data_IF_655653913098
#
_entry.id   IF_655653913098
#
_cell.length_a   1.000
_cell.length_b   1.000
_cell.length_c   1.000
_cell.angle_alpha   90.00
_cell.angle_beta   90.00
_cell.angle_gamma   90.00
#
_symmetry.space_group_name_H-M   'P 1'
#
loop_
_entity.id
_entity.type
_entity.pdbx_description
1 polymer ?
#
# COMPACT_ATOMS: atom_id res chain seq x y z
N UNK A 1 -30.85 36.94 -38.32
CA UNK A 1 -30.31 35.80 -37.91
C UNK A 1 -29.54 35.19 -37.15
N UNK A 2 -29.90 35.08 -35.80
CA UNK A 2 -28.95 34.58 -35.05
C UNK A 2 -28.35 32.79 -35.13
N UNK A 3 -27.14 32.98 -35.47
CA UNK A 3 -27.13 31.53 -35.12
C UNK A 3 -25.99 31.08 -33.65
N UNK A 4 -26.91 30.28 -32.79
CA UNK A 4 -26.65 30.15 -31.86
C UNK A 4 -25.74 28.88 -32.07
N UNK A 5 -25.05 28.93 -30.65
CA UNK A 5 -23.99 28.08 -30.62
C UNK A 5 -24.18 27.23 -29.75
N UNK A 6 -24.22 25.56 -29.72
CA UNK A 6 -24.73 24.51 -28.66
C UNK A 6 -23.29 24.39 -28.21
N UNK A 7 -22.98 24.76 -26.82
CA UNK A 7 -22.23 24.03 -26.02
C UNK A 7 -21.91 23.07 -25.22
N UNK A 8 -21.93 21.64 -25.35
CA UNK A 8 -22.40 20.30 -24.78
C UNK A 8 -21.04 20.78 -23.84
N UNK A 9 -20.88 21.06 -22.48
CA UNK A 9 -20.42 20.55 -21.40
C UNK A 9 -20.82 19.31 -20.88
N UNK A 10 -20.03 18.00 -20.73
CA UNK A 10 -20.19 17.38 -20.37
C UNK A 10 -19.65 17.14 -18.92
N UNK A 11 -20.23 17.57 -17.88
CA UNK A 11 -19.40 17.66 -16.25
C UNK A 11 -20.35 16.27 -15.67
N UNK A 12 -19.25 15.69 -15.66
CA UNK A 12 -19.16 14.15 -15.05
C UNK A 12 -19.10 14.78 -13.06
N UNK A 13 -20.37 14.58 -12.63
CA UNK A 13 -20.52 15.29 -11.53
C UNK A 13 -20.35 13.62 -10.81
N UNK A 14 -19.17 13.71 -10.01
CA UNK A 14 -18.38 12.17 -9.91
C UNK A 14 -19.19 11.71 -8.40
N UNK A 15 -19.31 10.31 -8.95
CA UNK A 15 -19.45 9.16 -8.14
C UNK A 15 -18.34 9.20 -7.12
N UNK A 16 -17.73 9.55 -6.11
CA UNK A 16 -16.99 9.16 -5.10
C UNK A 16 -17.46 8.43 -4.18
N UNK A 17 -17.79 7.26 -4.27
CA UNK A 17 -17.03 6.07 -3.30
C UNK A 17 -15.88 5.50 -3.83
N UNK A 18 -15.30 5.27 -5.21
CA UNK A 18 -15.04 4.13 -5.78
C UNK A 18 -13.53 4.78 -5.57
N UNK A 19 -12.71 3.96 -4.19
CA UNK A 19 -11.10 4.20 -4.64
C UNK A 19 -10.46 4.20 -6.28
N UNK A 20 -10.01 5.12 -6.10
CA UNK A 20 -9.27 5.59 -7.46
C UNK A 20 -7.58 5.00 -7.51
N UNK A 21 -7.39 4.33 -8.06
CA UNK A 21 -6.26 3.55 -8.72
C UNK A 21 -5.44 4.68 -8.95
N UNK A 22 -4.01 4.33 -8.51
CA UNK A 22 -3.21 5.41 -9.45
C UNK A 22 -2.28 4.37 -10.51
N UNK A 23 -2.24 5.12 -11.56
CA UNK A 23 -1.44 4.00 -13.26
C UNK A 23 -0.07 4.49 -12.93
N UNK A 24 0.76 3.91 -12.76
CA UNK A 24 2.07 4.12 -13.00
C UNK A 24 2.86 4.75 -14.16
N UNK A 25 3.26 5.40 -13.98
CA UNK A 25 4.22 5.90 -15.37
C UNK A 25 4.89 5.10 -16.20
N UNK A 26 4.65 5.20 -17.03
CA UNK A 26 5.14 3.87 -18.26
C UNK A 26 6.31 3.74 -17.92
N UNK A 27 6.36 1.95 -17.62
CA UNK A 27 7.46 1.95 -17.60
C UNK A 27 8.08 1.99 -16.33
N UNK A 28 7.93 2.32 -15.13
CA UNK A 28 7.62 2.57 -14.45
C UNK A 28 7.30 1.56 -12.92
N UNK A 29 7.96 0.91 -11.81
CA UNK A 29 7.19 -0.21 -10.87
C UNK A 29 5.19 0.38 -10.54
N UNK A 30 4.45 -0.28 -9.85
CA UNK A 30 3.07 0.03 -9.27
C UNK A 30 3.42 1.16 -8.14
N UNK A 31 4.42 0.70 -7.61
CA UNK A 31 4.88 2.18 -5.71
C UNK A 31 5.28 3.11 -6.70
N UNK A 32 5.23 3.58 -7.90
CA UNK A 32 5.16 4.77 -7.98
C UNK A 32 4.30 5.15 -9.00
N UNK A 33 3.46 6.37 -8.53
CA UNK A 33 2.74 7.31 -8.51
C UNK A 33 2.72 8.57 -8.79
N UNK A 34 2.06 9.07 -10.38
CA UNK A 34 2.42 10.62 -10.65
C UNK A 34 0.53 11.21 -10.29
N UNK A 35 0.87 12.49 -9.24
CA UNK A 35 -0.19 12.97 -8.20
C UNK A 35 -0.13 14.42 -8.44
N UNK A 36 -1.14 14.78 -8.72
CA UNK A 36 -1.41 16.52 -9.15
C UNK A 36 -0.40 17.16 -8.29
N UNK A 37 0.24 16.75 -7.29
CA UNK A 37 0.99 17.22 -5.97
C UNK A 37 2.71 17.10 -6.74
N UNK A 38 2.49 16.09 -7.16
CA UNK A 38 4.27 15.51 -7.76
C UNK A 38 4.26 13.93 -7.65
N UNK A 39 5.63 13.62 -7.76
CA UNK A 39 5.69 11.93 -8.18
C UNK A 39 5.93 11.41 -6.88
N UNK A 40 5.17 10.25 -6.45
CA UNK A 40 5.26 9.47 -5.51
C UNK A 40 6.26 8.39 -6.03
N UNK A 41 7.67 8.29 -5.29
CA UNK A 41 8.17 7.03 -5.65
C UNK A 41 8.67 6.14 -4.70
N UNK A 42 8.21 5.06 -4.33
CA UNK A 42 8.95 4.03 -3.46
C UNK A 42 10.00 3.28 -3.61
N UNK A 43 10.71 2.97 -5.01
CA UNK A 43 11.28 2.21 -4.96
C UNK A 43 12.67 2.60 -4.36
N UNK A 44 12.91 3.74 -4.26
CA UNK A 44 14.36 3.74 -3.35
C UNK A 44 14.27 3.32 -1.90
N UNK A 45 13.39 3.54 -1.16
CA UNK A 45 13.00 2.83 -0.26
C UNK A 45 13.03 1.07 0.26
N UNK A 46 12.74 0.47 -1.06
CA UNK A 46 12.72 -0.74 -1.50
C UNK A 46 14.21 -1.52 -0.87
N UNK A 47 14.31 -2.53 -0.10
CA UNK A 47 15.64 -3.55 0.05
C UNK A 47 15.41 -4.09 -1.23
N UNK A 48 16.34 -4.71 -2.20
CA UNK A 48 16.30 -5.64 -2.84
C UNK A 48 17.42 -6.87 -2.97
N UNK A 49 17.49 -6.82 -1.68
CA UNK A 49 18.59 -8.26 -1.52
C UNK A 49 17.93 -9.27 -0.98
N UNK A 50 16.29 -9.36 -0.91
CA UNK A 50 15.58 -10.41 -0.47
C UNK A 50 15.16 -9.95 0.72
N UNK A 51 15.62 -9.23 1.37
CA UNK A 51 14.95 -8.78 3.07
C UNK A 51 14.09 -7.74 2.76
N UNK A 52 13.17 -7.47 4.47
CA UNK A 52 12.47 -6.76 4.05
C UNK A 52 13.09 -5.30 4.72
N UNK A 53 12.39 -4.25 4.04
CA UNK A 53 12.97 -3.16 4.38
C UNK A 53 12.63 -2.58 5.77
N UNK A 54 10.94 -2.84 6.48
CA UNK A 54 11.34 -2.48 7.50
C UNK A 54 10.71 -3.87 8.35
N UNK A 55 11.22 -3.90 9.55
CA UNK A 55 10.91 -5.73 10.02
C UNK A 55 11.18 -5.61 11.58
N UNK A 56 10.61 -6.22 12.37
CA UNK A 56 9.76 -6.24 13.96
C UNK A 56 9.10 -4.67 13.93
N UNK A 57 8.25 -4.46 13.74
CA UNK A 57 7.54 -3.00 13.17
C UNK A 57 6.66 -3.81 14.57
N UNK A 58 6.26 -3.07 15.90
CA UNK A 58 5.70 -3.68 16.80
C UNK A 58 3.85 -3.46 16.04
N UNK A 59 2.91 -3.91 17.23
CA UNK A 59 1.82 -3.70 17.00
C UNK A 59 1.50 -2.04 18.00
N UNK A 60 0.61 -1.42 17.36
CA UNK A 60 0.69 0.01 18.07
C UNK A 60 -0.51 0.32 19.22
N UNK A 61 -1.16 -1.07 19.53
CA UNK A 61 -2.11 -1.03 20.58
C UNK A 61 -1.26 -1.65 21.78
N UNK A 62 0.15 -1.97 21.50
CA UNK A 62 0.81 -2.57 22.46
C UNK A 62 0.81 -4.19 22.96
N UNK A 63 0.04 -4.82 21.72
CA UNK A 63 0.13 -6.11 21.73
C UNK A 63 1.53 -6.65 21.10
N UNK A 64 2.34 -7.21 22.12
CA UNK A 64 3.45 -8.38 21.90
C UNK A 64 3.38 -9.21 20.79
N UNK A 65 2.74 -9.78 20.87
CA UNK A 65 2.08 -11.25 20.32
C UNK A 65 2.82 -11.27 18.85
N UNK A 66 2.66 -9.86 17.82
CA UNK A 66 2.69 -9.48 16.77
C UNK A 66 4.01 -9.10 16.47
N UNK A 67 4.69 -9.56 15.37
CA UNK A 67 5.46 -8.38 14.91
C UNK A 67 5.02 -8.13 13.06
N UNK A 68 5.66 -7.13 12.81
CA UNK A 68 5.46 -7.02 11.20
C UNK A 68 6.50 -6.68 10.69
N UNK A 69 6.37 -7.29 9.33
CA UNK A 69 7.98 -7.27 8.69
C UNK A 69 6.86 -6.58 7.03
N UNK A 70 7.97 -5.49 6.56
CA UNK A 70 7.41 -4.85 5.12
C UNK A 70 8.46 -4.22 4.32
N UNK A 71 8.03 -4.40 2.94
CA UNK A 71 8.95 -4.46 1.47
C UNK A 71 8.26 -3.59 0.80
N UNK A 72 8.17 -2.27 0.24
CA UNK A 72 7.66 -1.70 -0.99
C UNK A 72 8.09 -1.95 -1.97
N UNK A 73 7.27 -1.85 -3.46
CA UNK A 73 7.74 -2.51 -4.57
C UNK A 73 8.37 -3.75 -4.78
N UNK A 74 8.98 -4.43 -4.11
CA UNK A 74 9.94 -5.55 -4.16
C UNK A 74 9.71 -6.81 -2.92
N UNK A 75 9.62 -7.87 -3.84
CA UNK A 75 9.09 -9.17 -2.75
C UNK A 75 10.58 -9.63 -1.99
N UNK A 76 9.94 -9.97 -0.79
CA UNK A 76 11.06 -10.55 -0.01
C UNK A 76 11.02 -12.02 0.26
N UNK A 77 11.60 -12.73 1.43
CA UNK A 77 11.44 -13.80 1.84
C UNK A 77 11.93 -13.81 3.38
N UNK A 78 10.98 -14.42 4.03
CA UNK A 78 11.01 -14.24 5.32
C UNK A 78 10.50 -15.27 6.37
N UNK A 79 10.96 -16.02 6.97
CA UNK A 79 10.68 -17.26 8.07
C UNK A 79 10.73 -18.42 7.19
N UNK A 80 10.03 -19.64 7.80
CA UNK A 80 9.62 -20.64 7.56
C UNK A 80 8.15 -21.19 6.67
N UNK A 81 7.34 -20.38 6.37
CA UNK A 81 6.05 -20.32 6.37
C UNK A 81 5.25 -20.00 5.14
N UNK A 82 4.38 -19.28 5.44
CA UNK A 82 3.48 -18.70 3.60
C UNK A 82 4.78 -17.29 3.09
N UNK A 83 5.49 -16.60 4.28
CA UNK A 83 6.44 -15.65 3.92
C UNK A 83 7.52 -16.06 2.92
N UNK A 84 8.12 -17.21 2.80
CA UNK A 84 8.84 -17.81 2.27
C UNK A 84 8.90 -18.27 1.07
N UNK A 85 7.96 -17.93 0.35
CA UNK A 85 7.48 -18.14 -0.92
C UNK A 85 8.16 -17.07 -1.81
N UNK A 86 8.67 -15.68 -1.32
CA UNK A 86 9.38 -15.28 -2.75
C UNK A 86 8.37 -13.68 -3.66
N UNK A 87 7.03 -14.17 -2.97
CA UNK A 87 6.57 -13.39 -3.32
C UNK A 87 5.75 -12.20 -1.91
N UNK A 88 6.06 -12.27 -0.97
CA UNK A 88 5.77 -11.61 0.09
C UNK A 88 6.15 -10.05 0.12
N UNK A 89 4.95 -9.25 0.27
CA UNK A 89 5.05 -7.87 0.53
C UNK A 89 5.26 -7.03 2.52
N UNK A 90 4.03 -7.97 2.82
CA UNK A 90 3.91 -7.76 4.36
C UNK A 90 3.56 -9.30 4.96
N UNK A 91 4.68 -9.43 6.02
CA UNK A 91 4.68 -10.30 6.87
C UNK A 91 3.87 -10.38 8.49
N UNK A 92 3.47 -11.12 9.20
CA UNK A 92 2.98 -11.39 10.29
C UNK A 92 3.65 -12.14 11.04
N UNK A 93 4.64 -11.89 12.17
CA UNK A 93 5.29 -12.65 12.84
C UNK A 93 4.71 -12.91 14.45
N UNK A 94 4.78 -14.04 14.84
CA UNK A 94 4.24 -13.89 16.04
C UNK A 94 5.45 -14.42 17.53
N UNK A 95 5.67 -14.33 18.59
CA UNK A 95 6.46 -14.81 19.54
C UNK A 95 6.90 -16.22 19.28
N UNK A 96 6.57 -16.53 18.58
CA UNK A 96 6.94 -18.81 18.30
C UNK A 96 7.31 -18.97 16.87
N UNK A 97 7.43 -17.89 16.42
CA UNK A 97 7.98 -18.23 14.94
C UNK A 97 6.91 -18.73 14.18
N UNK A 98 6.01 -18.21 13.92
CA UNK A 98 4.63 -18.56 13.10
C UNK A 98 5.19 -17.29 12.09
N UNK A 99 5.15 -17.54 10.74
CA UNK A 99 4.85 -16.50 10.16
C UNK A 99 3.27 -16.53 9.29
N UNK A 100 2.97 -15.67 9.08
CA UNK A 100 1.50 -15.41 7.96
C UNK A 100 1.94 -14.20 6.62
N UNK A 101 1.61 -14.42 5.84
CA UNK A 101 1.71 -13.82 4.78
C UNK A 101 0.29 -12.56 4.78
N UNK A 102 0.98 -11.86 5.10
CA UNK A 102 -0.45 -10.47 4.64
C UNK A 102 -0.51 -9.47 3.35
N UNK A 103 -0.48 -10.01 1.85
CA UNK A 103 -0.26 -9.60 0.90
C UNK A 103 0.76 -9.89 0.04
N UNK A 104 0.84 -10.15 -1.28
CA UNK A 104 1.73 -10.30 -2.66
C UNK A 104 1.91 -9.19 -3.29
N UNK A 105 3.31 -9.18 -3.11
CA UNK A 105 4.18 -8.21 -3.82
C UNK A 105 3.48 -7.83 -5.37
N UNK A 106 3.41 -9.51 -5.99
CA UNK A 106 2.43 -8.90 -7.25
C UNK A 106 1.19 -8.30 -7.68
N UNK A 107 0.62 -7.74 -6.53
CA UNK A 107 -0.52 -7.18 -6.49
C UNK A 107 -0.53 -5.92 -6.05
N UNK A 108 0.31 -5.44 -5.81
CA UNK A 108 0.75 -3.61 -5.20
C UNK A 108 -0.07 -3.15 -6.35
N UNK A 109 -0.83 -2.50 -5.83
CA UNK A 109 -1.16 -1.23 -6.57
C UNK A 109 -1.63 0.13 -5.32
N UNK A 110 -1.17 1.20 -5.88
CA UNK A 110 -1.56 2.47 -5.27
C UNK A 110 -2.71 2.96 -5.41
N UNK A 111 -3.37 3.68 -4.15
CA UNK A 111 -4.66 3.80 -4.60
C UNK A 111 -4.22 5.27 -4.04
N UNK A 112 -5.41 6.28 -4.82
CA UNK A 112 -5.67 7.67 -3.66
C UNK A 112 -7.11 7.53 -2.93
N UNK A 113 -7.23 7.73 -1.91
CA UNK A 113 -8.24 7.45 -0.81
C UNK A 113 -9.23 8.78 -1.15
N UNK A 114 -10.30 8.37 -1.68
CA UNK A 114 -11.12 9.95 -1.70
C UNK A 114 -11.78 10.40 -0.86
N UNK A 115 -11.64 10.34 0.46
CA UNK A 115 -12.39 10.63 1.06
C UNK A 115 -11.28 11.32 2.10
N UNK A 116 -10.02 10.74 2.80
CA UNK A 116 -9.23 11.62 2.89
C UNK A 116 -8.00 11.94 1.89
N UNK A 117 -8.22 11.77 0.95
CA UNK A 117 -7.13 12.23 0.17
C UNK A 117 -5.38 11.99 -0.09
N UNK A 118 -5.58 10.70 0.87
CA UNK A 118 -4.79 10.08 1.35
C UNK A 118 -4.13 9.28 0.51
N UNK A 119 -2.67 8.99 -0.45
CA UNK A 119 -2.65 7.92 -0.92
C UNK A 119 -1.85 6.53 -0.21
N UNK A 120 -2.31 5.51 -0.41
CA UNK A 120 -2.03 4.09 0.08
C UNK A 120 -1.83 3.00 -0.87
N UNK A 121 -0.29 1.90 -0.49
CA UNK A 121 -0.76 1.41 -1.11
C UNK A 121 -1.05 -0.20 -0.18
N UNK A 122 -1.66 -0.87 -1.50
CA UNK A 122 -2.72 -2.30 -1.37
C UNK A 122 -2.25 -3.54 -2.19
N UNK A 123 -1.91 -4.55 -0.74
CA UNK A 123 -1.45 -5.40 -1.12
C UNK A 123 -2.49 -6.84 -1.18
N UNK A 124 -3.10 -7.67 -1.74
CA UNK A 124 -4.41 -8.78 -2.05
C UNK A 124 -3.40 -9.86 -1.89
N UNK A 125 -4.35 -10.97 -1.20
CA UNK A 125 -3.82 -12.44 -1.40
C UNK A 125 -2.97 -13.08 -0.64
N UNK A 126 -3.05 -12.85 0.88
CA UNK A 126 -2.71 -12.46 2.18
C UNK A 126 -3.53 -13.76 2.32
N UNK A 127 -3.09 -14.40 3.56
CA UNK A 127 -3.59 -15.94 4.46
C UNK A 127 -4.58 -15.11 4.85
N UNK A 128 -5.77 -16.13 4.67
CA UNK A 128 -7.07 -16.07 5.49
C UNK A 128 -7.58 -14.91 4.48
N UNK A 129 -7.59 -15.05 3.00
CA UNK A 129 -7.81 -13.93 2.54
C UNK A 129 -7.83 -12.26 3.49
N UNK A 130 -6.69 -12.14 3.71
CA UNK A 130 -5.80 -10.68 4.47
C UNK A 130 -5.54 -10.04 3.21
N UNK A 131 -6.06 -8.60 3.57
CA UNK A 131 -5.26 -7.97 2.37
C UNK A 131 -4.49 -6.66 3.58
N UNK A 132 -3.32 -5.95 3.11
CA UNK A 132 -2.04 -4.93 3.68
C UNK A 132 -2.92 -3.78 2.85
N UNK A 133 -3.05 -2.51 3.85
CA UNK A 133 -2.94 -1.05 3.28
C UNK A 133 -1.83 -0.48 4.35
N UNK A 134 -0.75 0.22 3.22
CA UNK A 134 0.36 0.81 3.44
C UNK A 134 -0.02 2.79 3.34
N UNK A 135 -0.69 3.18 4.47
CA UNK A 135 -0.91 4.47 4.26
C UNK A 135 0.66 5.63 4.15
N UNK A 136 0.37 6.29 3.45
CA UNK A 136 1.79 7.61 2.90
C UNK A 136 1.62 8.54 3.37
N UNK A 137 2.06 9.21 4.21
CA UNK A 137 2.09 10.10 4.76
C UNK A 137 3.37 10.91 4.53
N UNK A 138 3.20 12.38 4.13
CA UNK A 138 4.44 13.21 3.86
C UNK A 138 4.71 14.05 5.22
N UNK A 139 6.21 13.20 5.86
CA UNK A 139 6.76 14.54 6.85
C UNK A 139 8.32 15.18 6.25
N UNK A 140 7.99 16.14 6.10
CA UNK A 140 9.14 16.99 5.97
C UNK A 140 10.25 17.33 6.19
N UNK A 141 10.10 17.17 8.04
CA UNK A 141 10.75 17.16 9.02
C UNK A 141 11.59 15.27 9.25
N UNK A 142 11.39 14.92 8.48
CA UNK A 142 11.58 13.06 9.20
C UNK A 142 12.63 12.87 8.21
N UNK A 143 14.07 12.88 9.41
CA UNK A 143 15.25 12.35 8.65
C UNK A 143 15.33 11.05 8.61
N UNK A 144 14.54 9.85 8.28
CA UNK A 144 14.47 8.94 8.21
C UNK A 144 13.52 8.42 7.85
N UNK A 145 12.88 7.28 6.92
CA UNK A 145 11.15 6.74 6.80
C UNK A 145 10.98 5.80 8.16
N UNK A 146 10.16 5.77 8.38
CA UNK A 146 9.39 5.31 9.71
C UNK A 146 8.09 4.57 8.76
N UNK A 147 7.82 3.30 9.74
CA UNK A 147 6.32 2.65 9.43
C UNK A 147 5.44 2.20 11.07
N UNK A 148 4.39 2.22 11.40
CA UNK A 148 3.59 1.89 12.56
C UNK A 148 2.68 0.80 11.56
N UNK A 149 2.47 -0.46 12.36
CA UNK A 149 1.74 -1.24 12.22
C UNK A 149 -0.22 -1.19 13.28
N UNK A 150 -0.50 -1.06 12.63
CA UNK A 150 -2.18 -0.73 13.40
C UNK A 150 -2.58 -2.39 14.20
N UNK A 151 -2.24 -3.63 12.79
CA UNK A 151 -2.74 -4.83 13.71
C UNK A 151 -3.93 -5.07 12.20
N UNK A 152 -3.94 -6.36 12.78
CA UNK A 152 -5.26 -6.70 12.08
C UNK A 152 -6.70 -6.02 12.34
N UNK A 153 -7.72 -5.76 11.41
CA UNK A 153 -8.33 -5.18 11.93
C UNK A 153 -9.91 -5.12 10.66
N UNK A 154 -10.79 -5.37 11.23
CA UNK A 154 -11.74 -5.06 10.35
C UNK A 154 -11.85 -3.52 9.52
N UNK A 155 -11.52 -3.92 7.88
CA UNK A 155 -11.36 -2.87 7.00
C UNK A 155 -12.64 -2.05 6.73
N UNK A 156 -13.65 -1.51 6.96
CA UNK A 156 -14.75 -1.29 6.32
C UNK A 156 -14.20 -1.34 4.71
N UNK A 157 -15.28 -2.68 3.91
CA UNK A 157 -15.51 -2.53 2.49
C UNK A 157 -16.30 -1.15 2.32
N UNK A 158 -15.02 -0.50 1.99
CA UNK A 158 -15.85 0.96 1.03
C UNK A 158 -15.99 0.64 -0.66
N UNK A 159 -17.39 0.43 -1.05
CA UNK A 159 -17.83 0.03 -2.17
C UNK A 159 -18.11 1.37 -3.06
#
# INVERSE_FOLDING_TARGET
MMRGFIFFQIVLVGLSSAQQPCIPPSGKPSCVCDTADGTIDLSSLSNTDGTARFSGIPQSDGDTQFTYSYNPCTSYYEGYSSCNYGNTAACQSTQTDDYYMLGDASTETMYIDSDTGNNYLQYDNGDDARITKVYLTCDQNADSPSITADGDGDTPLTY
#
